data_IF_341365903901
#
_entry.id   IF_341365903901
#
_cell.length_a   1.000
_cell.length_b   1.000
_cell.length_c   1.000
_cell.angle_alpha   90.00
_cell.angle_beta   90.00
_cell.angle_gamma   90.00
#
_symmetry.space_group_name_H-M   'P 1'
#
loop_
_entity.id
_entity.type
_entity.pdbx_description
1 polymer ?
#
# COMPACT_ATOMS: atom_id res chain seq x y z
N UNK A 1 -83.84 -20.27 9.55
CA UNK A 1 -83.53 -18.24 9.81
C UNK A 1 -82.53 -18.68 8.59
N UNK A 2 -82.67 -18.25 7.04
CA UNK A 2 -81.36 -17.88 6.50
C UNK A 2 -81.05 -17.28 6.48
N UNK A 3 -79.62 -17.10 6.85
CA UNK A 3 -78.64 -15.62 6.75
C UNK A 3 -78.06 -15.50 5.59
N UNK A 4 -78.02 -14.49 4.35
CA UNK A 4 -77.52 -14.53 3.14
C UNK A 4 -75.59 -13.87 3.54
N UNK A 5 -74.66 -14.63 3.03
CA UNK A 5 -73.21 -14.30 2.98
C UNK A 5 -73.44 -13.19 2.39
N UNK A 6 -73.08 -11.87 2.41
CA UNK A 6 -72.98 -10.10 1.76
C UNK A 6 -71.53 -10.53 1.47
N UNK A 7 -71.07 -10.97 0.05
CA UNK A 7 -69.66 -10.71 -0.51
C UNK A 7 -69.47 -8.96 -0.43
N UNK A 8 -69.04 -9.08 0.35
CA UNK A 8 -67.84 -7.33 0.20
C UNK A 8 -66.76 -7.48 -1.30
N UNK A 9 -67.37 -6.89 -2.05
CA UNK A 9 -65.92 -6.70 -3.30
C UNK A 9 -65.29 -5.83 -2.41
N UNK A 10 -63.86 -5.89 -2.20
CA UNK A 10 -62.55 -4.76 -1.82
C UNK A 10 -63.06 -4.12 -2.96
N UNK A 11 -61.71 -3.14 -2.54
CA UNK A 11 -61.68 -1.98 -2.92
C UNK A 11 -61.14 -2.47 -4.78
N UNK A 12 -62.04 -2.23 -5.67
CA UNK A 12 -61.42 -2.75 -6.99
C UNK A 12 -60.29 -1.50 -7.68
N UNK A 13 -59.12 -1.91 -7.69
CA UNK A 13 -58.82 -0.39 -8.80
C UNK A 13 -59.45 -0.14 -10.21
N UNK A 14 -59.02 1.42 -9.86
CA UNK A 14 -59.51 1.89 -11.31
C UNK A 14 -59.59 1.44 -12.96
N UNK A 15 -60.57 1.18 -13.35
CA UNK A 15 -60.33 0.06 -15.00
C UNK A 15 -59.37 1.05 -15.55
N UNK A 16 -58.20 0.67 -15.70
CA UNK A 16 -57.04 1.22 -16.90
C UNK A 16 -57.99 0.94 -18.48
N UNK A 17 -58.13 1.90 -19.01
CA UNK A 17 -58.05 2.14 -20.31
C UNK A 17 -57.10 1.70 -21.62
N UNK A 18 -57.54 0.62 -22.21
CA UNK A 18 -56.59 0.79 -23.22
C UNK A 18 -55.36 1.61 -23.85
N UNK A 19 -56.10 3.05 -24.06
CA UNK A 19 -55.13 3.93 -24.33
C UNK A 19 -54.19 4.63 -22.99
N UNK A 20 -54.75 4.34 -21.70
CA UNK A 20 -53.60 4.45 -21.28
C UNK A 20 -52.85 3.11 -20.89
N UNK A 21 -52.65 2.29 -21.37
CA UNK A 21 -51.85 0.87 -21.13
C UNK A 21 -50.60 0.97 -22.44
N UNK A 22 -51.34 2.16 -23.48
CA UNK A 22 -50.87 2.09 -24.80
C UNK A 22 -49.16 3.21 -24.66
N UNK A 23 -49.75 4.12 -23.38
CA UNK A 23 -48.93 5.53 -23.02
C UNK A 23 -47.63 4.83 -22.24
N UNK A 24 -48.22 3.99 -21.07
CA UNK A 24 -47.26 3.10 -20.55
C UNK A 24 -46.13 2.05 -20.81
N UNK A 25 -47.02 1.55 -21.91
CA UNK A 25 -45.89 0.71 -22.58
C UNK A 25 -44.93 1.91 -23.23
N UNK A 26 -45.52 2.57 -24.09
CA UNK A 26 -44.05 3.63 -24.47
C UNK A 26 -43.40 4.64 -23.70
N UNK A 27 -43.82 4.78 -22.41
CA UNK A 27 -43.00 4.88 -21.31
C UNK A 27 -42.09 4.69 -20.79
N UNK A 28 -42.25 3.25 -20.88
CA UNK A 28 -41.18 2.17 -19.80
C UNK A 28 -40.55 1.62 -21.34
N UNK A 29 -40.52 1.40 -22.33
CA UNK A 29 -39.76 1.87 -23.36
C UNK A 29 -38.51 2.26 -23.62
N UNK A 30 -39.62 4.04 -23.29
CA UNK A 30 -38.15 5.14 -23.28
C UNK A 30 -37.55 5.54 -22.17
N UNK A 31 -38.43 5.12 -20.94
CA UNK A 31 -37.66 4.98 -19.55
C UNK A 31 -36.89 4.39 -18.83
N UNK A 32 -37.13 3.11 -19.48
CA UNK A 32 -36.20 2.11 -18.66
C UNK A 32 -34.56 2.24 -18.90
N UNK A 33 -34.40 2.50 -20.27
CA UNK A 33 -33.38 2.99 -20.61
C UNK A 33 -32.46 4.11 -19.87
N UNK A 34 -33.22 5.41 -19.71
CA UNK A 34 -33.01 5.97 -18.46
C UNK A 34 -32.12 5.40 -17.38
N UNK A 35 -33.19 4.81 -17.06
CA UNK A 35 -33.40 4.17 -15.46
C UNK A 35 -31.82 3.02 -15.19
N UNK A 36 -31.84 2.91 -16.48
CA UNK A 36 -30.79 1.37 -16.32
C UNK A 36 -29.24 2.36 -16.39
N UNK A 37 -29.04 2.95 -17.23
CA UNK A 37 -27.91 4.21 -17.42
C UNK A 37 -27.37 5.01 -16.44
N UNK A 38 -28.95 5.21 -15.02
CA UNK A 38 -28.21 5.58 -13.66
C UNK A 38 -28.25 5.11 -13.16
N UNK A 39 -28.59 3.72 -13.08
CA UNK A 39 -28.20 2.82 -11.91
C UNK A 39 -26.65 1.96 -12.69
N UNK A 40 -26.16 2.24 -13.98
CA UNK A 40 -24.94 1.35 -14.09
C UNK A 40 -24.20 2.66 -14.38
N UNK A 41 -23.85 3.71 -14.01
CA UNK A 41 -23.43 5.12 -13.30
C UNK A 41 -23.11 4.92 -11.62
N UNK A 42 -23.91 5.16 -10.57
CA UNK A 42 -24.46 4.50 -9.72
C UNK A 42 -23.33 3.25 -8.86
N UNK A 43 -23.39 1.91 -9.71
CA UNK A 43 -22.46 1.04 -9.99
C UNK A 43 -21.05 1.56 -9.89
N UNK A 44 -21.16 1.59 -11.09
CA UNK A 44 -19.50 2.47 -11.38
C UNK A 44 -19.13 3.71 -10.50
N UNK A 45 -19.76 4.30 -9.68
CA UNK A 45 -18.84 4.95 -8.91
C UNK A 45 -18.57 4.41 -7.90
N UNK A 46 -19.93 3.57 -7.59
CA UNK A 46 -19.95 2.30 -5.81
C UNK A 46 -18.50 1.72 -6.20
N UNK A 47 -18.31 1.04 -7.31
CA UNK A 47 -16.95 -0.01 -7.34
C UNK A 47 -15.84 1.01 -7.40
N UNK A 48 -15.50 1.87 -7.97
CA UNK A 48 -14.62 3.00 -7.54
C UNK A 48 -14.26 3.56 -6.43
N UNK A 49 -15.35 4.08 -5.75
CA UNK A 49 -15.22 4.15 -4.56
C UNK A 49 -14.76 3.27 -3.33
N UNK A 50 -15.07 2.08 -3.90
CA UNK A 50 -14.83 0.61 -3.00
C UNK A 50 -13.70 0.24 -3.04
N UNK A 51 -13.16 0.40 -3.95
CA UNK A 51 -11.21 -0.02 -4.85
C UNK A 51 -10.90 1.10 -4.07
N UNK A 52 -11.05 2.10 -4.38
CA UNK A 52 -10.08 3.79 -3.75
C UNK A 52 -9.91 3.37 -2.21
N UNK A 53 -11.40 3.25 -1.57
CA UNK A 53 -11.31 3.19 0.02
C UNK A 53 -10.83 1.98 0.22
N UNK A 54 -10.39 0.99 -0.15
CA UNK A 54 -9.94 -0.68 -0.12
C UNK A 54 -8.11 -0.26 -0.46
N UNK A 55 -8.04 0.71 -1.49
CA UNK A 55 -6.43 0.81 -1.67
C UNK A 55 -6.10 1.90 -0.40
N UNK A 56 -6.52 3.22 -0.10
CA UNK A 56 -6.63 3.71 1.17
C UNK A 56 -6.06 2.93 2.18
N UNK A 57 -7.11 2.06 3.03
CA UNK A 57 -7.14 1.45 3.49
C UNK A 57 -5.74 0.16 3.97
N UNK A 58 -5.14 0.24 2.48
CA UNK A 58 -4.15 -1.14 2.40
C UNK A 58 -3.06 -0.21 2.61
N UNK A 59 -2.98 1.10 2.17
CA UNK A 59 -2.07 2.15 2.06
C UNK A 59 -1.72 2.73 3.88
N UNK A 60 -2.78 2.96 4.60
CA UNK A 60 -2.40 3.30 5.88
C UNK A 60 -2.67 1.95 6.45
N UNK A 61 -2.53 0.70 6.52
CA UNK A 61 -2.23 -0.38 6.97
C UNK A 61 -0.55 -0.21 6.90
N UNK A 62 -0.57 -0.51 5.69
CA UNK A 62 1.07 -0.94 5.05
C UNK A 62 1.88 0.17 5.85
N UNK A 63 1.21 1.52 5.58
CA UNK A 63 2.52 2.46 6.84
C UNK A 63 2.43 2.47 8.33
N UNK A 64 1.46 1.72 8.75
CA UNK A 64 1.48 1.08 9.84
C UNK A 64 1.97 -0.29 10.30
N UNK A 65 2.47 -0.86 9.35
CA UNK A 65 3.04 -2.31 9.58
C UNK A 65 4.32 -1.96 10.43
N UNK A 66 4.46 -2.20 11.59
CA UNK A 66 5.73 -2.13 12.61
C UNK A 66 6.40 -3.55 12.01
N UNK A 67 7.58 -3.59 11.38
CA UNK A 67 8.63 -5.00 11.60
C UNK A 67 8.83 -4.26 13.02
N UNK A 68 8.49 -5.55 13.98
CA UNK A 68 9.32 -5.55 15.08
C UNK A 68 10.26 -6.83 15.38
N UNK A 69 11.36 -5.95 15.15
CA UNK A 69 12.78 -6.71 15.12
C UNK A 69 13.33 -7.46 16.49
N UNK A 70 13.39 -8.57 16.08
CA UNK A 70 13.49 -9.42 17.74
C UNK A 70 15.22 -9.43 17.26
N UNK A 71 16.00 -9.13 18.26
CA UNK A 71 17.33 -8.87 18.45
C UNK A 71 17.84 -9.70 19.49
N UNK A 72 17.92 -10.97 19.28
CA UNK A 72 19.02 -12.15 20.28
C UNK A 72 20.35 -12.00 20.89
N UNK A 73 20.52 -11.35 22.28
CA UNK A 73 21.73 -10.83 22.95
C UNK A 73 21.92 -12.51 23.29
N UNK A 74 22.91 -12.50 22.32
CA UNK A 74 23.99 -13.82 22.59
C UNK A 74 25.10 -13.41 23.84
N UNK A 75 24.77 -13.91 25.07
CA UNK A 75 26.22 -13.43 26.21
C UNK A 75 27.27 -14.53 25.60
N UNK A 76 28.53 -13.67 25.91
CA UNK A 76 29.83 -14.56 25.95
C UNK A 76 29.88 -16.07 26.20
N UNK A 77 28.51 -16.34 26.74
CA UNK A 77 28.48 -18.27 27.20
C UNK A 77 27.50 -18.87 26.98
N UNK A 78 27.01 -18.00 25.72
CA UNK A 78 26.13 -18.53 24.45
C UNK A 78 24.73 -19.13 25.08
N UNK A 79 24.14 -18.65 25.92
CA UNK A 79 22.21 -18.51 26.41
C UNK A 79 21.80 -17.47 25.68
N UNK A 80 20.70 -17.82 25.46
CA UNK A 80 19.82 -16.66 24.67
C UNK A 80 18.51 -16.57 25.47
N UNK A 81 18.43 -15.03 25.95
CA UNK A 81 18.17 -14.46 27.57
C UNK A 81 17.04 -13.52 25.89
N UNK A 82 15.74 -13.86 26.28
CA UNK A 82 14.64 -12.77 25.53
C UNK A 82 14.41 -11.67 26.23
N UNK A 83 14.91 -10.38 25.39
CA UNK A 83 14.53 -9.34 26.47
C UNK A 83 13.94 -8.38 25.21
N UNK A 84 13.26 -7.75 25.44
CA UNK A 84 12.06 -6.65 25.38
C UNK A 84 11.71 -6.17 23.72
N UNK A 85 10.82 -5.21 23.55
CA UNK A 85 10.60 -5.00 21.97
C UNK A 85 11.46 -3.48 22.09
N UNK A 86 12.17 -3.12 20.65
CA UNK A 86 13.34 -2.20 20.78
C UNK A 86 12.86 -1.09 20.84
N UNK A 87 12.69 0.11 21.90
CA UNK A 87 12.54 1.20 21.75
C UNK A 87 13.41 2.27 20.87
N UNK A 88 13.38 3.44 20.26
CA UNK A 88 14.06 3.74 19.34
C UNK A 88 15.36 5.06 19.87
N UNK A 89 16.11 4.31 20.86
CA UNK A 89 17.51 4.97 21.23
C UNK A 89 18.37 3.90 21.20
N UNK A 90 18.68 3.51 20.06
CA UNK A 90 19.96 2.47 19.75
C UNK A 90 21.23 3.61 19.80
N UNK A 91 21.54 3.87 21.37
CA UNK A 91 22.70 3.79 21.64
C UNK A 91 24.30 2.65 21.11
N UNK A 92 25.21 3.45 19.99
CA UNK A 92 26.17 2.18 19.53
C UNK A 92 26.83 2.02 20.38
N UNK A 93 27.57 0.47 20.63
CA UNK A 93 28.34 0.32 22.18
C UNK A 93 29.91 0.63 21.68
N UNK A 94 30.69 1.32 22.64
CA UNK A 94 32.43 1.14 22.18
C UNK A 94 32.56 0.17 21.43
N UNK A 95 32.16 -0.89 21.69
CA UNK A 95 33.17 -2.22 20.45
C UNK A 95 32.51 -1.88 19.35
N UNK A 96 31.50 -1.73 19.06
CA UNK A 96 30.78 -1.48 17.64
C UNK A 96 31.30 -0.43 17.20
N UNK A 97 31.60 0.70 17.82
CA UNK A 97 31.73 1.94 17.42
C UNK A 97 33.61 1.80 17.06
N UNK A 98 34.69 1.33 17.57
CA UNK A 98 35.72 0.56 17.26
C UNK A 98 35.69 -0.07 16.08
N UNK A 99 34.96 -1.33 16.13
CA UNK A 99 34.70 -1.99 14.42
C UNK A 99 34.72 -1.44 13.59
N UNK A 100 33.65 -0.52 13.23
CA UNK A 100 33.25 0.14 12.21
C UNK A 100 33.89 1.29 11.67
N UNK A 101 35.09 1.97 12.80
CA UNK A 101 35.71 2.89 12.67
C UNK A 101 37.42 2.07 12.24
N UNK A 102 38.07 0.88 12.22
CA UNK A 102 38.59 -0.06 12.05
C UNK A 102 38.59 -0.23 10.72
N UNK A 103 37.45 -0.30 10.33
CA UNK A 103 37.22 -0.90 8.85
C UNK A 103 37.06 0.11 8.00
N UNK A 104 36.54 1.26 7.96
CA UNK A 104 36.75 2.46 7.14
C UNK A 104 38.44 3.19 7.07
N UNK A 105 38.90 2.88 7.98
CA UNK A 105 40.62 3.28 8.39
C UNK A 105 40.95 2.00 7.30
N UNK A 106 40.62 1.06 7.44
CA UNK A 106 41.37 -0.28 6.94
C UNK A 106 41.21 -0.32 5.61
N UNK A 107 40.30 0.60 4.76
CA UNK A 107 39.55 0.26 3.63
C UNK A 107 40.12 2.06 2.70
N UNK A 108 40.13 2.45 3.80
CA UNK A 108 41.18 4.66 3.34
C UNK A 108 42.41 4.47 3.00
N UNK A 109 42.77 3.67 4.10
CA UNK A 109 44.54 3.34 4.06
C UNK A 109 45.28 1.88 3.79
N UNK A 110 43.89 1.12 3.16
CA UNK A 110 44.60 -0.25 2.63
C UNK A 110 45.23 -0.32 1.00
N UNK A 111 46.64 -0.18 0.49
CA UNK A 111 47.38 -0.03 -0.63
C UNK A 111 47.26 -1.17 -1.25
N UNK A 112 46.84 -1.76 -2.01
CA UNK A 112 47.12 -3.00 -3.12
C UNK A 112 47.32 -2.39 -3.95
N UNK A 113 48.34 -3.14 -4.79
CA UNK A 113 48.49 -3.23 -6.06
C UNK A 113 47.46 -3.48 -7.00
N UNK A 114 46.64 -4.08 -6.98
CA UNK A 114 45.20 -4.40 -8.16
C UNK A 114 44.65 -3.11 -7.80
N UNK A 115 44.19 -2.40 -9.65
CA UNK A 115 43.20 -1.44 -9.53
C UNK A 115 42.01 -1.76 -9.14
N UNK A 116 41.36 -3.11 -9.17
CA UNK A 116 39.85 -3.51 -9.01
C UNK A 116 39.79 -3.36 -7.30
N UNK A 117 40.72 -3.87 -5.96
CA UNK A 117 40.64 -3.59 -5.27
C UNK A 117 40.64 -2.58 -4.42
N UNK A 118 41.49 -1.77 -4.92
CA UNK A 118 41.81 -0.19 -4.61
C UNK A 118 40.12 0.44 -5.13
N UNK A 119 39.44 -0.13 -5.97
CA UNK A 119 38.28 0.74 -6.39
C UNK A 119 37.22 0.11 -5.33
N UNK A 120 37.30 -1.31 -5.10
CA UNK A 120 36.02 -1.54 -3.97
C UNK A 120 36.13 -1.42 -2.77
N UNK A 121 37.45 -0.86 -2.11
CA UNK A 121 38.08 -0.13 -0.77
C UNK A 121 36.97 1.09 -0.62
N UNK A 122 37.38 2.10 -2.02
CA UNK A 122 36.78 3.39 -1.85
C UNK A 122 35.45 3.09 -1.58
N UNK A 123 34.63 2.06 -2.75
CA UNK A 123 33.42 2.52 -2.49
C UNK A 123 32.92 1.78 -1.41
N UNK A 124 33.67 1.05 -0.68
CA UNK A 124 33.27 0.78 0.72
C UNK A 124 33.21 1.89 1.53
N UNK A 125 34.05 2.64 1.78
CA UNK A 125 34.40 3.84 2.31
C UNK A 125 33.29 4.88 2.16
N UNK A 126 32.70 4.81 0.87
CA UNK A 126 31.49 5.81 0.96
C UNK A 126 30.21 5.24 1.17
N UNK A 127 30.53 3.95 1.48
CA UNK A 127 29.09 3.35 1.88
C UNK A 127 29.18 4.35 2.98
N UNK A 128 29.88 4.21 4.09
CA UNK A 128 30.21 4.57 5.46
C UNK A 128 29.61 5.68 5.59
N UNK A 129 29.79 7.30 4.35
CA UNK A 129 29.53 8.50 4.59
C UNK A 129 28.81 9.15 3.92
N UNK A 130 27.59 7.98 3.39
CA UNK A 130 26.63 8.38 2.68
C UNK A 130 25.24 8.46 3.16
N UNK A 131 24.19 9.27 3.60
CA UNK A 131 23.44 9.36 4.49
C UNK A 131 22.54 8.19 3.58
N UNK A 132 22.17 7.64 2.15
CA UNK A 132 21.59 6.91 1.97
C UNK A 132 21.89 5.20 2.57
N UNK A 133 23.04 5.10 3.49
CA UNK A 133 23.46 3.87 4.43
C UNK A 133 22.81 4.46 5.37
N UNK A 134 22.18 5.15 5.77
CA UNK A 134 21.36 5.46 6.84
C UNK A 134 20.03 5.61 6.38
N UNK A 135 19.39 4.09 6.84
CA UNK A 135 17.97 4.02 6.31
C UNK A 135 16.86 4.78 6.70
N UNK A 136 16.84 6.10 6.03
CA UNK A 136 15.90 7.59 6.42
C UNK A 136 15.95 8.28 5.20
N UNK A 137 16.92 7.97 4.32
CA UNK A 137 16.86 9.29 3.38
C UNK A 137 16.51 8.85 2.32
N UNK A 138 16.51 8.23 1.88
CA UNK A 138 15.67 7.70 0.24
C UNK A 138 14.43 8.53 -0.26
N UNK A 139 14.26 9.79 0.13
CA UNK A 139 13.75 10.86 -0.50
C UNK A 139 13.61 11.86 -1.93
N UNK A 140 15.13 11.87 -1.92
CA UNK A 140 15.19 13.19 -2.26
C UNK A 140 15.69 12.85 -3.79
N UNK A 141 16.45 11.98 -4.27
CA UNK A 141 16.99 12.27 -5.82
C UNK A 141 15.94 11.73 -6.83
N UNK A 142 15.50 12.17 -8.14
CA UNK A 142 15.23 11.36 -9.24
C UNK A 142 16.19 11.06 -9.87
N UNK A 143 15.79 9.90 -10.59
CA UNK A 143 16.46 9.10 -12.00
C UNK A 143 17.01 9.83 -12.76
N UNK A 144 18.37 10.03 -12.74
CA UNK A 144 19.16 10.89 -13.79
C UNK A 144 19.39 9.35 -14.59
N UNK A 145 18.18 9.23 -15.43
CA UNK A 145 18.32 8.47 -16.76
C UNK A 145 18.76 9.16 -17.86
N UNK A 146 20.06 9.87 -17.66
CA UNK A 146 20.34 10.52 -19.48
C UNK A 146 21.49 10.61 -19.29
N UNK A 147 22.27 9.59 -19.58
CA UNK A 147 23.79 10.09 -20.06
C UNK A 147 24.66 8.67 -19.91
N UNK A 148 24.32 7.85 -21.24
CA UNK A 148 25.21 7.09 -21.31
C UNK A 148 25.02 6.94 -23.48
N UNK A 149 26.54 7.32 -23.40
CA UNK A 149 26.90 7.74 -24.79
C UNK A 149 27.75 6.65 -25.14
N UNK A 150 27.08 5.54 -25.12
CA UNK A 150 27.54 3.92 -25.92
C UNK A 150 26.88 3.30 -26.05
N UNK A 151 25.73 2.97 -26.33
CA UNK A 151 25.12 1.85 -27.17
C UNK A 151 25.01 1.46 -28.39
N UNK A 152 25.97 0.36 -28.73
CA UNK A 152 26.09 0.09 -30.10
C UNK A 152 24.99 -0.71 -30.20
#
# INVERSE_FOLDING_TARGET
MFRRSTSSYGITPEPVTPYQKAAQAWDDRIGSARVQARNWRLMAFGSLFLSAGLGAGLVWQSARGTITPWVVQVDRLGEAQVVAPATASYVPTDPQIAWYLARFIEDVRGLSSDPVVVRQNWLRAYAFTTTSGCPGAQRLCPPKRSLCPYRA
#
